data_IF_489192772634
#
_entry.id   IF_489192772634
#
_cell.length_a   1.000
_cell.length_b   1.000
_cell.length_c   1.000
_cell.angle_alpha   90.00
_cell.angle_beta   90.00
_cell.angle_gamma   90.00
#
_symmetry.space_group_name_H-M   'P 1'
#
loop_
_entity.id
_entity.type
_entity.pdbx_description
1 polymer ?
#
# COMPACT_ATOMS: atom_id res chain seq x y z
N UNK A 1 -9.21 -4.61 11.83
CA UNK A 1 -8.98 -3.23 10.68
C UNK A 1 -9.19 -3.67 9.43
N UNK A 2 -9.38 -4.95 8.99
CA UNK A 2 -9.51 -5.02 7.59
C UNK A 2 -10.15 -4.06 6.32
N UNK A 3 -11.56 -3.46 7.28
CA UNK A 3 -12.17 -2.60 6.47
C UNK A 3 -11.89 -1.06 6.39
N UNK A 4 -10.80 -0.60 6.26
CA UNK A 4 -10.27 0.77 6.40
C UNK A 4 -9.62 0.73 5.20
N UNK A 5 -8.85 -0.39 4.87
CA UNK A 5 -8.28 -0.27 3.72
C UNK A 5 -9.48 -0.59 2.38
N UNK A 6 -10.12 -1.55 2.74
CA UNK A 6 -11.36 -1.49 2.05
C UNK A 6 -11.86 -0.71 1.07
N UNK A 7 -12.45 0.50 2.38
CA UNK A 7 -13.32 2.13 2.66
C UNK A 7 -12.19 2.66 1.43
N UNK A 8 -10.66 2.93 1.56
CA UNK A 8 -9.40 3.70 1.25
C UNK A 8 -9.08 3.26 0.18
N UNK A 9 -9.48 2.24 -0.35
CA UNK A 9 -8.95 1.37 -1.88
C UNK A 9 -9.25 2.06 -2.98
N UNK A 10 -10.10 2.95 -3.16
CA UNK A 10 -10.55 3.89 -4.57
C UNK A 10 -9.78 5.12 -4.45
N UNK A 11 -9.66 5.83 -3.16
CA UNK A 11 -8.75 6.85 -2.84
C UNK A 11 -7.40 6.83 -3.28
N UNK A 12 -7.03 5.72 -2.23
CA UNK A 12 -5.90 5.88 -2.19
C UNK A 12 -4.99 5.25 -3.80
N UNK A 13 -5.76 4.19 -4.62
CA UNK A 13 -5.19 3.91 -6.19
C UNK A 13 -5.36 5.35 -6.62
N UNK A 14 -6.42 6.33 -6.38
CA UNK A 14 -6.18 7.35 -7.20
C UNK A 14 -5.26 8.65 -6.48
N UNK A 15 -4.79 8.60 -5.54
CA UNK A 15 -4.06 9.82 -5.18
C UNK A 15 -2.80 9.62 -4.46
N UNK A 16 -2.47 8.06 -4.45
CA UNK A 16 -0.87 7.74 -4.18
C UNK A 16 -0.23 8.28 -5.03
N UNK A 17 0.60 8.77 -4.97
CA UNK A 17 2.25 9.19 -5.72
C UNK A 17 2.92 8.32 -6.12
N UNK A 18 3.40 7.92 -6.88
CA UNK A 18 4.38 6.90 -7.83
C UNK A 18 5.61 6.85 -6.65
N UNK A 19 6.24 8.03 -6.10
CA UNK A 19 7.26 8.04 -5.33
C UNK A 19 7.09 7.23 -3.84
N UNK A 20 5.52 7.14 -3.34
CA UNK A 20 5.20 7.07 -1.89
C UNK A 20 5.11 5.17 -2.75
N UNK A 21 4.33 5.15 -3.56
CA UNK A 21 4.11 3.46 -3.58
C UNK A 21 5.77 2.68 -4.19
N UNK A 22 6.62 3.43 -4.51
CA UNK A 22 7.96 2.79 -4.59
C UNK A 22 8.16 2.75 -3.17
N UNK A 23 8.40 3.36 -2.33
CA UNK A 23 8.52 3.53 -1.00
C UNK A 23 8.02 2.31 -0.17
N UNK A 24 6.64 2.12 -0.39
CA UNK A 24 5.60 1.22 0.36
C UNK A 24 6.27 0.06 -0.28
N UNK A 25 6.77 -0.58 -1.79
CA UNK A 25 6.95 -1.75 -1.85
C UNK A 25 8.09 -1.97 -1.46
N UNK A 26 8.91 -0.94 -1.17
CA UNK A 26 10.46 -1.33 -0.91
C UNK A 26 10.45 -1.72 0.88
N UNK A 27 9.57 -1.11 1.48
CA UNK A 27 9.01 -1.30 3.20
C UNK A 27 8.47 -2.70 3.10
N UNK A 28 7.41 -2.90 1.95
CA UNK A 28 6.55 -4.37 2.31
C UNK A 28 7.75 -5.55 2.13
N UNK A 29 8.52 -5.28 0.82
CA UNK A 29 9.50 -6.60 0.84
C UNK A 29 10.37 -6.56 1.70
N UNK A 30 11.25 -5.61 2.23
CA UNK A 30 11.73 -5.43 3.71
C UNK A 30 11.39 -6.52 4.95
N UNK A 31 10.27 -6.23 4.71
CA UNK A 31 9.19 -6.85 5.81
C UNK A 31 8.64 -8.39 5.63
N UNK A 32 8.95 -8.70 4.56
CA UNK A 32 8.35 -9.98 3.81
C UNK A 32 7.05 -9.89 4.09
N UNK A 33 6.21 -9.23 3.90
CA UNK A 33 4.73 -9.07 3.61
C UNK A 33 4.84 -9.49 1.85
N UNK A 34 5.43 -8.80 0.60
CA UNK A 34 5.53 -9.18 -0.85
C UNK A 34 6.85 -10.29 -1.18
N UNK A 35 6.69 -11.15 -1.57
CA UNK A 35 7.95 -11.74 -2.76
C UNK A 35 8.61 -10.55 -3.70
N UNK A 36 10.11 -11.14 -3.90
CA UNK A 36 10.26 -10.39 -5.08
C UNK A 36 10.13 -10.59 -6.43
N UNK A 37 9.31 -11.83 -6.93
CA UNK A 37 8.20 -11.78 -7.71
C UNK A 37 7.14 -10.68 -7.71
N UNK A 38 6.16 -10.83 -6.85
CA UNK A 38 5.48 -9.46 -6.53
C UNK A 38 6.21 -8.35 -6.96
N UNK A 39 7.35 -7.85 -6.48
CA UNK A 39 7.77 -6.36 -7.11
C UNK A 39 8.58 -6.39 -8.18
N UNK A 40 9.00 -7.33 -8.44
CA UNK A 40 9.66 -7.45 -9.98
C UNK A 40 8.08 -6.97 -11.05
N UNK A 41 6.94 -7.48 -10.63
CA UNK A 41 5.75 -7.43 -11.38
C UNK A 41 4.91 -5.84 -10.88
N UNK A 42 5.25 -5.58 -10.28
CA UNK A 42 4.43 -3.98 -9.46
C UNK A 42 5.52 -2.90 -10.63
N UNK A 43 6.81 -3.44 -10.91
CA UNK A 43 7.88 -1.85 -11.27
C UNK A 43 7.46 -2.21 -12.70
N UNK A 44 6.67 -3.09 -13.17
CA UNK A 44 6.39 -2.67 -14.67
C UNK A 44 5.10 -2.02 -14.82
N UNK A 45 4.05 -2.02 -13.52
CA UNK A 45 3.06 -1.50 -13.78
C UNK A 45 2.64 -0.14 -13.94
N UNK A 46 1.68 0.66 -14.28
CA UNK A 46 0.91 1.99 -14.22
C UNK A 46 0.71 2.28 -12.55
N UNK A 47 1.18 3.45 -12.39
CA UNK A 47 1.13 3.63 -10.50
C UNK A 47 0.00 3.39 -10.22
N UNK A 48 -1.59 3.16 -11.09
CA UNK A 48 -2.95 3.13 -10.43
C UNK A 48 -3.02 1.63 -10.49
N UNK A 49 -2.28 0.90 -11.44
CA UNK A 49 -2.49 -0.74 -11.23
C UNK A 49 -1.57 -1.19 -9.97
N UNK A 50 -0.40 -0.60 -10.11
CA UNK A 50 0.74 -0.59 -8.86
C UNK A 50 -0.13 -0.66 -7.16
N UNK A 51 -0.49 0.76 -7.25
CA UNK A 51 -1.46 0.83 -6.44
C UNK A 51 -2.70 -0.13 -6.03
N UNK A 52 -3.36 -0.64 -6.88
CA UNK A 52 -4.37 -1.48 -6.87
C UNK A 52 -3.81 -2.85 -6.02
N UNK A 53 -2.16 -3.05 -6.66
CA UNK A 53 -1.77 -4.65 -5.89
C UNK A 53 -0.92 -4.64 -5.05
N UNK A 54 -0.85 -3.60 -4.49
CA UNK A 54 0.02 -3.07 -2.93
C UNK A 54 -1.69 -4.00 -1.71
N UNK A 55 -2.45 -2.51 -2.48
CA UNK A 55 -3.93 -2.76 -0.99
C UNK A 55 -4.59 -4.13 -0.98
N UNK A 56 -4.37 -4.31 -2.29
CA UNK A 56 -5.24 -5.80 -2.50
C UNK A 56 -4.47 -7.18 -1.91
N UNK A 57 -2.92 -6.99 -2.01
CA UNK A 57 -1.94 -7.99 -1.49
C UNK A 57 -1.41 -8.03 -0.42
N UNK A 58 -1.69 -6.62 0.38
CA UNK A 58 -1.88 -6.83 1.81
C UNK A 58 -3.39 -7.44 2.43
N UNK A 59 -4.77 -6.80 2.03
CA UNK A 59 -5.23 -7.10 2.49
C UNK A 59 -5.66 -8.58 2.35
N UNK A 60 -5.05 -9.37 1.31
CA UNK A 60 -5.30 -11.04 1.61
C UNK A 60 -4.23 -11.58 2.27
N UNK A 61 -3.55 -10.68 2.76
CA UNK A 61 -2.12 -11.43 3.71
C UNK A 61 -2.59 -11.07 4.72
N UNK A 62 -3.47 -10.04 5.38
CA UNK A 62 -4.08 -10.73 6.59
C UNK A 62 -4.07 -9.22 7.37
N UNK A 63 -4.49 -8.73 9.11
CA UNK A 63 -4.53 -7.85 9.62
C UNK A 63 -3.22 -7.39 9.95
N UNK A 64 -1.89 -8.23 10.07
CA UNK A 64 -1.01 -7.48 10.06
C UNK A 64 -0.24 -6.64 9.13
N UNK A 65 -0.05 -7.25 7.72
CA UNK A 65 0.28 -6.75 7.07
C UNK A 65 -0.61 -5.53 6.58
N UNK A 66 -1.69 -5.51 6.54
CA UNK A 66 -2.68 -4.29 6.59
C UNK A 66 -2.42 -3.30 7.56
N UNK A 67 -1.85 -3.28 9.17
CA UNK A 67 -1.58 -2.89 9.81
C UNK A 67 -0.47 -2.08 9.31
N UNK A 68 0.74 -3.16 8.78
CA UNK A 68 2.11 -2.14 8.61
C UNK A 68 1.60 -1.39 7.13
N UNK A 69 1.13 -1.65 6.34
CA UNK A 69 0.74 -0.94 4.79
C UNK A 69 0.66 0.60 5.67
N UNK A 70 -0.49 1.06 6.66
CA UNK A 70 -1.06 2.29 6.89
C UNK A 70 0.28 2.65 7.70
N UNK A 71 0.41 1.86 8.79
CA UNK A 71 1.86 2.44 9.75
C UNK A 71 2.94 3.14 8.11
N UNK A 72 3.19 2.12 7.67
CA UNK A 72 3.98 2.89 6.84
C UNK A 72 4.07 3.99 6.03
N UNK A 73 2.33 3.78 5.55
CA UNK A 73 1.69 5.25 4.55
C UNK A 73 1.69 6.53 5.59
N UNK A 74 1.28 6.54 6.85
CA UNK A 74 1.40 7.49 8.08
C UNK A 74 2.91 7.98 7.98
N UNK A 75 3.81 7.36 7.78
CA UNK A 75 5.39 7.68 7.81
C UNK A 75 5.57 8.45 6.91
N UNK A 76 5.06 7.76 5.38
CA UNK A 76 5.85 7.74 4.10
C UNK A 76 4.86 9.59 3.64
N UNK A 77 3.95 9.59 4.43
CA UNK A 77 2.45 10.48 3.59
C UNK A 77 1.53 10.74 4.56
N UNK A 78 1.68 11.47 5.95
CA UNK A 78 1.12 11.37 6.78
C UNK A 78 -0.86 12.46 6.44
N UNK A 79 -0.17 13.28 5.21
CA UNK A 79 -1.08 13.88 4.78
C UNK A 79 -2.15 13.34 4.16
N UNK A 80 -1.84 12.10 2.96
CA UNK A 80 -2.71 10.89 2.69
C UNK A 80 -3.29 10.32 3.66
N UNK A 81 -2.56 9.75 4.16
CA UNK A 81 -3.14 9.13 5.38
C UNK A 81 -4.33 9.51 6.34
N UNK A 82 -4.21 10.68 6.47
CA UNK A 82 -5.58 11.63 7.06
C UNK A 82 -6.48 11.93 6.16
N UNK A 83 -6.16 12.09 4.85
CA UNK A 83 -7.53 11.94 3.79
C UNK A 83 -8.41 10.97 4.04
N UNK A 84 -7.37 9.70 4.10
CA UNK A 84 -8.05 8.37 3.92
C UNK A 84 -8.63 7.93 4.95
N UNK A 85 -8.66 8.69 6.07
CA UNK A 85 -8.72 8.18 7.61
C UNK A 85 -8.42 7.22 7.61
N UNK A 86 -7.13 7.09 7.44
CA UNK A 86 -6.37 5.24 7.84
C UNK A 86 -5.31 5.89 9.69
N UNK A 87 -5.65 7.04 10.04
CA UNK A 87 -4.81 7.32 11.24
C UNK A 87 -6.72 7.77 12.36
#
# INVERSE_FOLDING_TARGET
MLDQLLLARTEFIQRVSDPVLNQLLDKLLERGVISDEEMQSARTKSRAEKARDVIDSVRRKGEEASSFLIAALCQLDEWLSRELSLR
#
